data_IF_219517229645
#
_entry.id   IF_219517229645
#
_cell.length_a   1.000
_cell.length_b   1.000
_cell.length_c   1.000
_cell.angle_alpha   90.00
_cell.angle_beta   90.00
_cell.angle_gamma   90.00
#
_symmetry.space_group_name_H-M   'P 1'
#
loop_
_entity.id
_entity.type
_entity.pdbx_description
1 polymer ?
#
# COMPACT_ATOMS: atom_id res chain seq x y z
N UNK A 1 -9.17 16.09 -16.26
CA UNK A 1 -9.15 15.94 -14.78
C UNK A 1 -7.93 15.22 -13.60
N UNK A 2 -7.44 16.12 -13.23
CA UNK A 2 -6.31 15.19 -12.14
C UNK A 2 -6.87 13.90 -11.69
N UNK A 3 -6.00 13.11 -12.53
CA UNK A 3 -5.56 11.53 -11.99
C UNK A 3 -5.68 11.53 -10.81
N UNK A 4 -6.39 10.42 -10.24
CA UNK A 4 -6.21 10.06 -8.43
C UNK A 4 -5.01 9.93 -8.12
N UNK A 5 -4.01 10.23 -7.34
CA UNK A 5 -2.93 9.95 -6.86
C UNK A 5 -2.86 9.31 -5.25
N UNK A 6 -1.45 8.80 -4.44
CA UNK A 6 -1.29 8.67 -3.51
C UNK A 6 -0.37 10.05 -3.19
N UNK A 7 -0.54 10.65 -2.21
CA UNK A 7 0.15 12.09 -1.66
C UNK A 7 0.89 11.88 -0.47
N UNK A 8 -0.21 11.41 0.68
CA UNK A 8 1.08 11.11 1.56
C UNK A 8 1.18 9.33 2.33
N UNK A 9 1.41 8.64 2.56
CA UNK A 9 1.08 7.87 3.27
C UNK A 9 1.87 7.34 5.10
N UNK A 10 0.70 7.32 5.80
CA UNK A 10 1.55 7.03 7.62
C UNK A 10 1.60 5.88 7.81
N UNK A 11 2.24 5.44 8.55
CA UNK A 11 2.53 3.73 9.39
C UNK A 11 1.13 4.48 10.41
N UNK A 12 0.08 3.31 11.11
CA UNK A 12 -0.83 3.78 12.36
C UNK A 12 -0.02 2.06 13.16
N UNK A 13 -0.34 0.76 12.49
CA UNK A 13 0.33 -0.04 13.28
C UNK A 13 0.61 -0.70 12.43
N UNK A 14 1.38 -2.10 12.77
CA UNK A 14 1.33 -3.53 11.79
C UNK A 14 1.41 -3.28 10.48
N UNK A 15 0.51 -3.58 9.12
CA UNK A 15 0.45 -3.45 8.27
C UNK A 15 -0.49 -2.79 7.46
N UNK A 16 -0.87 -1.61 8.57
CA UNK A 16 -2.00 -0.43 8.10
C UNK A 16 -1.70 0.86 8.27
N UNK A 17 -1.86 1.34 6.80
CA UNK A 17 -1.29 2.90 6.49
C UNK A 17 -2.95 3.47 6.67
N UNK A 18 -2.76 4.60 6.95
CA UNK A 18 -3.20 6.03 6.58
C UNK A 18 -2.78 6.53 5.02
N UNK A 19 -3.52 6.40 3.81
CA UNK A 19 -3.27 7.11 2.74
C UNK A 19 -4.25 7.89 2.63
N UNK A 20 -3.10 9.20 2.16
CA UNK A 20 -4.16 10.89 1.38
C UNK A 20 -3.81 10.79 0.34
N UNK A 21 -4.68 11.03 -0.67
CA UNK A 21 -5.30 11.06 -1.74
C UNK A 21 -5.12 12.35 -2.65
N UNK A 22 -4.79 12.55 -3.24
CA UNK A 22 -5.29 13.91 -4.17
C UNK A 22 -5.86 14.85 -3.97
N UNK A 23 -7.40 14.23 -3.63
CA UNK A 23 -8.59 14.99 -3.72
C UNK A 23 -8.27 15.26 -2.47
N UNK A 24 -7.57 14.94 -1.48
CA UNK A 24 -7.40 15.32 0.13
C UNK A 24 -8.40 14.05 0.66
N UNK A 25 -8.95 13.03 -0.14
CA UNK A 25 -9.47 11.95 1.01
C UNK A 25 -8.67 11.50 1.69
N UNK A 26 -9.11 10.35 2.46
CA UNK A 26 -8.08 9.54 3.61
C UNK A 26 -8.85 8.48 3.85
N UNK A 27 -7.47 7.20 3.02
CA UNK A 27 -8.34 5.57 3.73
C UNK A 27 -7.26 5.20 4.32
N UNK A 28 -8.32 4.34 5.28
CA UNK A 28 -6.99 3.24 6.23
C UNK A 28 -6.90 1.77 5.14
N UNK A 29 -6.05 1.45 4.86
CA UNK A 29 -5.57 -0.33 4.37
C UNK A 29 -4.72 -1.07 5.09
N UNK A 30 -5.74 -2.07 5.00
CA UNK A 30 -4.70 -3.18 5.39
C UNK A 30 -4.35 -4.17 5.15
N UNK A 31 -3.20 -4.02 4.62
CA UNK A 31 -1.94 -5.00 3.47
C UNK A 31 -1.95 -6.68 4.58
N UNK A 32 -2.08 -6.63 5.76
CA UNK A 32 -1.86 -7.79 6.22
C UNK A 32 -3.31 -9.36 5.41
N UNK A 33 -4.27 -9.02 4.87
CA UNK A 33 -4.62 -9.92 4.90
C UNK A 33 -4.44 -10.32 2.99
N UNK A 34 -3.94 -9.26 2.39
CA UNK A 34 -2.91 -10.03 1.11
C UNK A 34 -1.71 -10.30 1.39
N UNK A 35 -0.72 -9.92 2.07
CA UNK A 35 0.49 -9.98 1.95
C UNK A 35 0.76 -11.40 2.83
N UNK A 36 -0.09 -12.05 3.64
CA UNK A 36 -0.29 -13.46 4.07
C UNK A 36 -1.19 -14.02 3.28
N UNK A 37 -1.82 -13.86 2.70
CA UNK A 37 -2.45 -14.91 1.62
C UNK A 37 -1.80 -15.24 0.59
N UNK A 38 -0.47 -14.48 -0.48
CA UNK A 38 -0.70 -14.80 -1.53
C UNK A 38 0.53 -15.79 -1.45
N UNK A 39 1.14 -16.09 -0.66
CA UNK A 39 1.91 -17.24 -0.59
C UNK A 39 3.41 -17.38 -1.26
N UNK A 40 3.98 -16.42 -1.90
CA UNK A 40 5.01 -16.27 -2.88
C UNK A 40 6.23 -15.79 -2.13
N UNK A 41 7.43 -16.39 -1.84
CA UNK A 41 8.35 -16.11 -1.40
C UNK A 41 8.90 -15.21 -1.17
N UNK A 42 8.96 -14.24 -2.04
CA UNK A 42 9.30 -12.52 -2.15
C UNK A 42 8.17 -11.69 -1.55
N UNK A 43 7.25 -12.22 -0.71
CA UNK A 43 6.31 -11.25 0.08
C UNK A 43 6.81 -11.96 1.47
N UNK A 44 7.50 -12.86 1.78
CA UNK A 44 8.04 -13.08 3.40
C UNK A 44 8.22 -11.68 3.90
N UNK A 45 9.27 -11.13 3.49
CA UNK A 45 9.92 -10.13 3.38
C UNK A 45 9.04 -9.08 4.05
N UNK A 46 8.23 -8.86 3.82
CA UNK A 46 6.43 -7.69 3.81
C UNK A 46 5.84 -8.38 5.05
N UNK A 47 5.88 -9.72 4.94
CA UNK A 47 5.40 -10.21 6.59
C UNK A 47 5.75 -9.05 7.96
N UNK A 48 6.78 -9.21 7.90
CA UNK A 48 7.81 -8.57 9.24
C UNK A 48 6.94 -6.59 9.05
N UNK A 49 7.38 -5.91 9.77
CA UNK A 49 6.44 -4.85 9.62
C UNK A 49 7.98 -4.01 9.72
N UNK A 50 9.01 -3.80 10.12
CA UNK A 50 10.27 -3.25 9.08
C UNK A 50 10.39 -3.84 7.60
N UNK A 51 9.97 -4.55 7.37
CA UNK A 51 10.30 -4.85 5.58
C UNK A 51 8.75 -4.46 4.91
N UNK A 52 7.66 -4.12 5.87
CA UNK A 52 6.71 -3.97 4.91
C UNK A 52 6.81 -2.15 5.01
N UNK A 53 7.53 -1.74 5.82
CA UNK A 53 7.61 -0.04 5.91
C UNK A 53 8.69 -0.10 5.02
N UNK A 54 9.30 -0.35 4.12
CA UNK A 54 10.18 0.01 3.27
C UNK A 54 9.35 0.48 2.05
N UNK A 55 8.47 0.99 2.04
CA UNK A 55 7.22 1.24 0.83
C UNK A 55 8.06 2.69 0.55
N UNK A 56 7.87 3.38 -0.81
CA UNK A 56 8.12 4.55 -1.08
C UNK A 56 6.31 5.07 -2.32
N UNK A 57 6.41 6.32 -2.56
CA UNK A 57 6.00 7.00 -2.91
C UNK A 57 6.49 7.46 -4.33
N UNK A 58 6.02 6.66 -5.44
CA UNK A 58 6.79 6.80 -7.09
C UNK A 58 5.44 7.18 -7.69
N UNK A 59 5.47 8.17 -8.42
CA UNK A 59 4.84 8.57 -9.84
C UNK A 59 3.23 8.14 -8.92
N UNK A 60 3.05 8.81 -8.08
CA UNK A 60 1.69 8.89 -7.05
C UNK A 60 1.20 7.68 -6.87
N UNK A 61 1.94 6.55 -6.82
CA UNK A 61 1.74 5.27 -5.89
C UNK A 61 2.19 5.14 -5.04
N UNK A 62 1.82 3.75 -4.36
CA UNK A 62 2.66 2.93 -3.27
C UNK A 62 3.29 1.75 -3.91
N UNK A 63 4.61 1.99 -3.32
CA UNK A 63 5.42 0.79 -4.81
C UNK A 63 6.61 0.80 -3.06
N UNK A 64 6.57 -0.93 -2.81
CA UNK A 64 7.41 -1.71 -2.49
C UNK A 64 8.89 -2.28 -3.27
N UNK A 65 9.82 -1.84 -2.70
CA UNK A 65 11.22 -2.37 -3.64
C UNK A 65 10.70 -2.47 -5.10
N UNK A 66 11.34 -3.28 -6.29
CA UNK A 66 11.86 -3.00 -7.61
C UNK A 66 10.20 -3.23 -7.87
N UNK A 67 9.37 -2.90 -7.91
CA UNK A 67 8.02 -2.90 -8.29
C UNK A 67 7.21 -4.29 -8.04
N UNK A 68 7.77 -5.04 -6.65
CA UNK A 68 7.60 -6.19 -6.40
C UNK A 68 6.32 -6.49 -5.47
N UNK A 69 5.92 -5.64 -5.08
CA UNK A 69 4.56 -5.25 -4.58
C UNK A 69 3.70 -3.86 -4.62
N UNK A 70 3.28 -3.59 -5.59
CA UNK A 70 2.67 -2.44 -6.44
C UNK A 70 0.41 -2.85 -5.97
N UNK A 71 -0.13 -1.59 -6.04
CA UNK A 71 -1.46 -1.77 -5.87
C UNK A 71 -2.00 -0.64 -6.95
N UNK A 72 -3.39 -1.39 -7.62
CA UNK A 72 -3.63 -0.25 -8.66
C UNK A 72 -4.09 1.25 -7.40
N UNK A 73 -4.44 2.99 -7.68
CA UNK A 73 -4.90 3.33 -7.05
C UNK A 73 -5.88 3.59 -6.37
N UNK A 74 -6.98 2.76 -7.28
CA UNK A 74 -8.45 2.69 -7.47
C UNK A 74 -8.67 1.63 -6.15
N UNK A 75 -7.74 0.85 -6.09
CA UNK A 75 -8.19 -0.57 -4.50
C UNK A 75 -7.46 -0.10 -3.61
N UNK A 76 -6.49 1.26 -3.46
CA UNK A 76 -6.03 1.64 -2.03
C UNK A 76 -6.89 2.70 -2.24
N UNK A 77 -7.70 3.35 -3.03
CA UNK A 77 -8.90 4.28 -2.68
C UNK A 77 -10.20 3.94 -1.94
N UNK A 78 -10.09 2.27 -2.61
CA UNK A 78 -11.44 1.70 -1.75
C UNK A 78 -11.27 0.83 -0.46
N UNK A 79 -9.62 1.05 -0.27
CA UNK A 79 -9.41 0.30 1.18
C UNK A 79 -9.80 -1.16 0.54
N UNK A 80 -10.28 -1.76 -0.52
CA UNK A 80 -10.10 -3.06 -0.97
C UNK A 80 -8.78 -3.21 -1.67
N UNK A 81 -7.91 -4.49 -1.03
CA UNK A 81 -6.91 -4.99 -1.82
C UNK A 81 -7.75 -6.25 -2.42
N UNK A 82 -7.16 -6.35 -3.95
CA UNK A 82 -7.27 -7.79 -4.18
C UNK A 82 -6.71 -9.14 -3.51
N UNK A 83 -7.07 -10.41 -3.16
CA UNK A 83 -6.32 -11.47 -2.76
C UNK A 83 -6.21 -12.01 -4.12
#
# INVERSE_FOLDING_TARGET
>A
MPELSVKKAKHIKSHILDIEFSDGEHRLVDFAPFIFSVGHPDYERYKSESGFLTFKIEDGNLNWDDYTMIFPVEDLYSGKLAR
#
